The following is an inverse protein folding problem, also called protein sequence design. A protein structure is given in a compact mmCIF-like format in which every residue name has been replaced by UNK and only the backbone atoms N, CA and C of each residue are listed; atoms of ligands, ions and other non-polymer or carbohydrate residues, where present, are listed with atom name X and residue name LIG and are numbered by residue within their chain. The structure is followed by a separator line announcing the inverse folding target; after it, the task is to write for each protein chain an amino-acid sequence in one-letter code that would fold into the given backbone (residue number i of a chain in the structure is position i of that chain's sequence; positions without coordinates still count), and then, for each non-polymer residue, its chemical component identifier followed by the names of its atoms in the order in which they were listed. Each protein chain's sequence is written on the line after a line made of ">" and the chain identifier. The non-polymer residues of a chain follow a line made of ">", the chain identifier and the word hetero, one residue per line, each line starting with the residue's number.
data_IF_712137625916
#
_entry.id   IF_712137625916
#
_cell.length_a   1.000
_cell.length_b   1.000
_cell.length_c   1.000
_cell.angle_alpha   90.00
_cell.angle_beta   90.00
_cell.angle_gamma   90.00
#
_symmetry.space_group_name_H-M   'P 1'
#
loop_
_entity.id
_entity.type
_entity.pdbx_description
1 polymer ?
#
# COMPACT_ATOMS: atom_id res chain seq x y z
N UNK A 1 -27.64 9.93 3.10
CA UNK A 1 -27.10 8.83 3.61
C UNK A 1 -26.80 9.45 4.66
N UNK A 2 -26.76 8.86 6.40
CA UNK A 2 -26.16 9.53 7.36
C UNK A 2 -24.44 9.51 7.48
N UNK A 3 -24.17 11.17 7.55
CA UNK A 3 -22.93 11.49 7.07
C UNK A 3 -21.89 10.60 7.79
N UNK A 4 -21.82 9.86 8.37
CA UNK A 4 -20.88 9.21 8.93
C UNK A 4 -20.62 7.93 8.42
N UNK A 5 -21.86 7.51 7.48
CA UNK A 5 -21.64 6.05 6.64
C UNK A 5 -20.38 6.44 5.52
N UNK A 6 -21.17 7.68 5.13
CA UNK A 6 -19.84 8.22 3.78
C UNK A 6 -18.88 8.36 4.72
N UNK A 7 -18.28 8.77 5.45
CA UNK A 7 -16.74 9.28 5.97
C UNK A 7 -16.26 7.58 6.25
N UNK A 8 -16.91 6.69 6.36
CA UNK A 8 -16.42 5.03 6.63
C UNK A 8 -16.16 4.69 5.52
N UNK A 9 -17.02 4.94 4.73
CA UNK A 9 -17.23 4.40 3.22
C UNK A 9 -15.94 4.83 2.30
N UNK A 10 -15.25 6.16 2.52
CA UNK A 10 -14.72 6.96 1.81
C UNK A 10 -12.81 6.53 2.36
N UNK A 11 -12.78 6.19 3.64
CA UNK A 11 -11.63 5.88 4.02
C UNK A 11 -11.49 4.39 4.05
N UNK A 12 -12.47 3.82 3.55
CA UNK A 12 -12.20 2.18 3.35
C UNK A 12 -12.11 2.15 2.01
N UNK A 13 -12.39 3.30 0.82
CA UNK A 13 -11.95 3.28 0.07
C UNK A 13 -10.25 4.05 -0.93
N UNK A 14 -10.27 4.86 0.42
CA UNK A 14 -8.47 5.05 0.22
C UNK A 14 -7.68 3.74 0.84
N UNK A 15 -8.15 3.16 1.91
CA UNK A 15 -7.41 2.10 2.32
C UNK A 15 -7.39 0.81 1.28
N UNK A 16 -8.33 0.58 0.22
CA UNK A 16 -8.15 -0.16 -0.78
C UNK A 16 -7.47 0.08 -1.91
N UNK A 17 -7.64 1.43 -2.22
CA UNK A 17 -6.68 2.43 -3.33
C UNK A 17 -4.99 1.83 -2.87
N UNK A 18 -4.88 2.37 -1.84
CA UNK A 18 -3.56 2.21 -0.81
C UNK A 18 -2.81 0.57 -0.84
N UNK A 19 -3.50 -0.30 -0.86
CA UNK A 19 -3.32 -1.87 -1.17
C UNK A 19 -3.30 -2.36 -2.63
N UNK A 20 -3.96 -1.99 -3.57
CA UNK A 20 -3.66 -2.17 -4.91
C UNK A 20 -1.98 -1.16 -5.21
N UNK A 21 -2.13 -0.06 -4.72
CA UNK A 21 -0.85 0.56 -5.09
C UNK A 21 0.55 -0.28 -4.19
N UNK A 22 0.39 -0.45 -2.70
CA UNK A 22 1.12 -1.23 -2.01
C UNK A 22 1.34 -2.63 -2.80
N UNK A 23 0.02 -3.60 -3.38
CA UNK A 23 1.21 -4.86 -3.88
C UNK A 23 1.68 -4.51 -5.54
N UNK A 24 1.43 -3.72 -6.06
CA UNK A 24 2.23 -2.73 -7.66
C UNK A 24 3.41 -2.68 -7.06
N UNK A 25 4.06 -1.98 -5.96
CA UNK A 25 5.09 -1.70 -5.40
C UNK A 25 5.90 -2.56 -4.80
N UNK A 26 5.41 -3.16 -4.43
CA UNK A 26 5.53 -4.69 -3.58
C UNK A 26 6.11 -5.86 -4.54
N UNK A 27 5.41 -5.80 -5.79
CA UNK A 27 6.12 -6.80 -6.86
C UNK A 27 7.14 -6.54 -7.59
N UNK A 28 7.13 -5.14 -7.94
CA UNK A 28 8.62 -4.77 -8.38
C UNK A 28 9.64 -4.98 -7.42
N UNK A 29 9.57 -4.13 -6.19
CA UNK A 29 10.88 -4.67 -5.10
C UNK A 29 10.65 -6.24 -5.25
N UNK A 30 9.89 -6.51 -5.05
CA UNK A 30 10.29 -8.31 -5.07
C UNK A 30 10.90 -9.15 -6.34
N UNK A 31 10.98 -8.44 -7.91
CA UNK A 31 10.96 -8.74 -8.78
C UNK A 31 12.41 -8.61 -8.53
N UNK A 32 12.48 -7.00 -8.42
CA UNK A 32 14.15 -6.07 -8.21
C UNK A 32 15.00 -7.33 -7.23
N UNK A 33 14.87 -7.31 -6.02
CA UNK A 33 15.79 -8.37 -5.09
C UNK A 33 15.18 -10.09 -5.39
N UNK A 34 14.82 -10.34 -6.68
CA UNK A 34 14.60 -12.00 -6.77
C UNK A 34 15.84 -12.12 -7.93
N UNK A 35 16.16 -10.55 -8.61
CA UNK A 35 17.18 -11.06 -9.52
C UNK A 35 18.55 -10.19 -8.82
N UNK A 36 18.59 -10.18 -7.96
CA UNK A 36 19.46 -9.82 -7.09
C UNK A 36 19.90 -10.99 -6.33
N UNK A 37 18.84 -11.27 -5.94
CA UNK A 37 19.86 -12.97 -5.21
C UNK A 37 19.82 -14.15 -6.09
N UNK A 38 19.24 -14.27 -7.02
CA UNK A 38 19.31 -15.01 -8.19
C UNK A 38 19.80 -14.29 -9.72
N UNK A 39 20.59 -14.04 -9.85
CA UNK A 39 21.38 -13.32 -10.95
C UNK A 39 21.28 -14.45 -12.22
N UNK A 40 20.13 -14.16 -13.13
CA UNK A 40 20.26 -15.08 -14.05
C UNK A 40 21.68 -15.02 -14.74
N UNK A 41 22.48 -16.30 -15.51
CA UNK A 41 23.72 -16.07 -15.50
C UNK A 41 23.85 -16.57 -16.95
N UNK A 42 22.55 -16.94 -17.54
CA UNK A 42 22.58 -16.75 -18.79
C UNK A 42 23.20 -15.79 -19.61
N UNK A 43 23.52 -15.63 -20.73
CA UNK A 43 24.76 -14.53 -21.52
C UNK A 43 24.06 -14.00 -22.69
N UNK A 44 22.61 -14.15 -22.05
CA UNK A 44 21.55 -14.12 -22.87
C UNK A 44 21.09 -12.26 -22.73
N UNK A 45 21.08 -11.02 -23.85
CA UNK A 45 20.90 -9.68 -23.61
C UNK A 45 19.69 -9.02 -23.06
N UNK A 46 18.70 -10.17 -22.61
CA UNK A 46 17.83 -9.54 -21.60
C UNK A 46 18.52 -9.38 -19.93
N UNK A 47 19.16 -9.62 -19.49
CA UNK A 47 19.62 -9.40 -18.31
C UNK A 47 19.48 -8.28 -17.51
N UNK A 48 18.81 -7.80 -16.66
CA UNK A 48 18.40 -6.19 -16.46
C UNK A 48 20.15 -5.93 -15.65
N UNK A 49 19.98 -4.37 -15.90
CA UNK A 49 21.67 -3.84 -15.71
C UNK A 49 21.48 -4.13 -14.21
N UNK A 50 22.22 -4.17 -13.18
CA UNK A 50 22.28 -4.10 -12.00
C UNK A 50 22.38 -2.66 -11.32
N UNK A 51 22.99 -1.82 -12.33
CA UNK A 51 22.70 -0.50 -12.05
C UNK A 51 20.89 -0.07 -12.19
N UNK A 52 20.48 -0.66 -12.94
CA UNK A 52 19.11 0.08 -12.90
C UNK A 52 18.36 -0.88 -11.64
N UNK A 53 18.57 -1.95 -11.27
CA UNK A 53 18.18 -3.01 -10.45
C UNK A 53 17.94 -2.07 -9.14
N UNK A 54 19.09 -1.73 -8.55
CA UNK A 54 19.64 -0.89 -7.65
C UNK A 54 18.72 0.65 -8.03
N UNK A 55 18.68 1.54 -8.78
CA UNK A 55 17.60 2.30 -8.90
C UNK A 55 16.53 2.19 -8.75
N UNK A 56 15.61 0.96 -9.13
CA UNK A 56 14.36 0.63 -8.78
C UNK A 56 14.40 -0.10 -7.29
N UNK A 57 15.51 -0.33 -6.68
CA UNK A 57 14.78 -0.62 -4.89
C UNK A 57 15.01 0.77 -4.29
N UNK A 58 16.27 1.73 -5.11
CA UNK A 58 15.71 2.65 -3.47
C UNK A 58 14.42 3.66 -4.38
N UNK A 59 14.31 3.73 -5.47
CA UNK A 59 13.00 4.51 -5.60
C UNK A 59 11.67 3.84 -4.86
N UNK A 60 11.47 1.91 -5.31
CA UNK A 60 10.22 1.61 -4.90
C UNK A 60 10.38 1.36 -3.00
N UNK A 61 10.99 1.43 -2.79
CA UNK A 61 11.54 0.97 -0.98
C UNK A 61 10.96 2.19 -0.38
N UNK A 62 11.46 3.63 -0.32
CA UNK A 62 10.57 4.93 0.06
C UNK A 62 9.19 4.96 -0.54
N UNK A 63 8.70 4.44 -1.52
CA UNK A 63 7.54 4.92 -2.35
C UNK A 63 6.15 3.41 -1.19
N UNK A 64 7.10 2.29 -1.62
CA UNK A 64 6.15 1.27 0.17
C UNK A 64 6.21 1.66 1.41
N UNK A 65 7.27 2.08 1.98
CA UNK A 65 6.83 3.22 3.77
C UNK A 65 5.84 3.83 3.62
N UNK A 66 5.80 4.98 2.25
CA UNK A 66 5.21 5.59 2.44
C UNK A 66 3.48 5.76 2.36
N UNK A 67 3.10 4.50 1.35
CA UNK A 67 2.12 3.90 0.75
C UNK A 67 0.66 3.14 2.33
N UNK A 68 2.22 2.59 2.87
CA UNK A 68 2.11 1.34 4.10
C UNK A 68 1.69 2.40 5.37
N UNK A 69 2.33 3.21 5.34
CA UNK A 69 1.96 4.35 6.40
C UNK A 69 0.67 5.16 5.86
N UNK A 70 0.65 5.01 5.12
CA UNK A 70 -1.10 5.79 4.44
C UNK A 70 -2.25 4.90 4.54
N UNK A 71 -2.03 3.68 4.02
CA UNK A 71 -2.92 2.27 4.63
C UNK A 71 -3.20 2.17 5.78
N UNK A 72 -2.28 2.48 6.77
CA UNK A 72 -2.50 2.28 8.49
C UNK A 72 -3.34 3.02 8.97
N UNK A 73 -3.24 4.56 8.51
CA UNK A 73 -3.88 5.72 9.09
C UNK A 73 -5.04 5.91 8.54
N UNK A 74 -5.13 5.68 7.27
CA UNK A 74 -6.42 5.23 6.17
C UNK A 74 -7.44 4.14 6.93
N UNK A 75 -6.88 3.18 7.54
CA UNK A 75 -7.59 1.71 8.09
C UNK A 75 -7.99 2.77 9.97
N UNK A 76 -7.13 2.92 10.46
CA UNK A 76 -6.83 3.66 11.52
C UNK A 76 -8.79 4.85 11.86
N UNK A 77 -8.34 5.50 10.85
CA UNK A 77 -9.52 6.56 10.66
C UNK A 77 -10.82 6.35 10.03
N UNK A 78 -10.76 4.47 9.32
CA UNK A 78 -11.88 4.59 9.21
C UNK A 78 -12.41 3.80 10.23
N UNK A 79 -12.04 3.13 11.08
CA UNK A 79 -12.11 2.36 11.82
C UNK A 79 -12.67 3.28 13.48
N UNK A 80 -12.15 4.02 13.23
CA UNK A 80 -12.58 5.44 14.54
C UNK A 80 -13.61 6.08 14.11
N UNK A 81 -13.99 6.60 12.77
CA UNK A 81 -15.20 7.20 12.26
C UNK A 81 -16.60 6.18 12.36
N UNK A 82 -15.99 5.05 12.60
CA UNK A 82 -17.00 3.58 12.36
C UNK A 82 -17.68 3.78 13.66
N UNK A 83 -16.50 3.31 14.80
CA UNK A 83 -17.05 3.40 16.21
C UNK A 83 -17.46 4.48 16.75
N UNK A 84 -16.98 5.64 16.61
CA UNK A 84 -18.01 6.90 17.07
C UNK A 84 -19.26 7.23 16.56
N UNK A 85 -19.43 6.03 15.45
CA UNK A 85 -21.17 6.83 14.67
C UNK A 85 -22.16 5.58 15.46
N UNK A 86 -21.24 4.32 15.99
CA UNK A 86 -21.86 3.19 16.62
C UNK A 86 -22.61 3.92 18.05
N UNK A 87 -21.16 5.01 18.62
CA UNK A 87 -21.17 5.28 20.66
C UNK A 87 -22.29 6.45 20.22
N UNK A 88 -22.38 7.16 19.21
CA UNK A 88 -23.79 8.30 19.05
C UNK A 88 -24.79 7.41 18.95
N UNK A 89 -25.15 6.33 18.27
CA UNK A 89 -26.53 5.38 17.92
C UNK A 89 -27.49 5.13 19.75
N UNK A 90 -26.02 4.73 20.62
CA UNK A 90 -26.61 4.13 21.59
C UNK A 90 -27.11 5.15 22.92
N UNK A 91 -26.42 6.58 22.67
CA UNK A 91 -26.93 7.44 23.87
C UNK A 91 -28.03 8.39 23.20
N UNK A 92 -28.35 7.80 22.50
CA UNK A 92 -30.04 8.56 22.02
C UNK A 92 -31.40 7.35 21.73
N UNK A 93 -31.02 6.58 22.49
CA UNK A 93 -32.02 5.28 23.09
C UNK A 93 -32.26 5.31 24.07
#
# INVERSE_FOLDING_TARGET
>A
MKKTNFVVIFWLLIALISFVVFLMNFYSLFESVSYVLFPVTDNNTYSPDRNQLFRDLITTIPMLIIVTLSFIISLKQGLKAYDSSNSTKTTNL
#
